data_IF_849088683436
#
_entry.id   IF_849088683436
#
_cell.length_a   1.000
_cell.length_b   1.000
_cell.length_c   1.000
_cell.angle_alpha   90.00
_cell.angle_beta   90.00
_cell.angle_gamma   90.00
#
_symmetry.space_group_name_H-M   'P 1'
#
loop_
_entity.id
_entity.type
_entity.pdbx_description
1 polymer ?
#
# COMPACT_ATOMS: atom_id res chain seq x y z
N UNK A 1 -10.44 -22.47 -12.61
CA UNK A 1 -10.85 -22.96 -13.76
C UNK A 1 -10.77 -21.34 -14.87
N UNK A 2 -10.23 -20.32 -14.49
CA UNK A 2 -10.08 -19.34 -15.73
C UNK A 2 -8.86 -19.46 -16.21
N UNK A 3 -7.27 -20.06 -16.23
CA UNK A 3 -6.45 -20.29 -16.68
C UNK A 3 -6.77 -21.38 -18.05
N UNK A 4 -7.60 -22.53 -17.91
CA UNK A 4 -7.57 -23.03 -18.40
C UNK A 4 -8.06 -23.09 -20.08
N UNK A 5 -9.45 -22.44 -19.46
CA UNK A 5 -10.24 -21.56 -20.93
C UNK A 5 -9.22 -20.64 -21.62
N UNK A 6 -7.85 -20.16 -21.34
CA UNK A 6 -7.44 -19.63 -21.78
C UNK A 6 -6.04 -19.94 -22.67
N UNK A 7 -5.73 -21.21 -22.37
CA UNK A 7 -4.74 -22.00 -22.94
C UNK A 7 -5.78 -22.70 -24.32
N UNK A 8 -6.95 -22.73 -24.21
CA UNK A 8 -7.91 -23.14 -25.10
C UNK A 8 -7.93 -22.60 -25.96
N UNK A 9 -8.23 -21.45 -26.08
CA UNK A 9 -8.54 -19.91 -26.72
C UNK A 9 -7.20 -20.17 -27.29
N UNK A 10 -6.09 -19.65 -26.82
CA UNK A 10 -4.89 -19.93 -27.60
C UNK A 10 -4.48 -20.75 -28.96
N UNK A 11 -4.63 -21.99 -28.40
CA UNK A 11 -4.49 -23.10 -28.62
C UNK A 11 -5.06 -23.19 -30.28
N UNK A 12 -7.00 -22.86 -29.96
CA UNK A 12 -7.55 -22.48 -31.35
C UNK A 12 -7.39 -21.68 -32.25
N UNK A 13 -6.49 -20.47 -32.05
CA UNK A 13 -6.16 -19.84 -32.48
C UNK A 13 -5.21 -19.98 -33.52
N UNK A 14 -4.05 -20.59 -32.34
CA UNK A 14 -2.93 -20.88 -33.25
C UNK A 14 -2.73 -21.73 -34.38
N UNK A 15 -3.70 -22.95 -34.12
CA UNK A 15 -4.20 -23.54 -35.17
C UNK A 15 -4.75 -23.12 -36.14
N UNK A 16 -5.71 -22.01 -36.11
CA UNK A 16 -6.14 -21.38 -36.86
C UNK A 16 -5.44 -20.34 -38.40
N UNK A 17 -4.37 -20.44 -37.53
CA UNK A 17 -3.09 -19.72 -38.26
C UNK A 17 -2.47 -20.15 -39.37
N UNK A 18 -1.68 -21.59 -38.26
CA UNK A 18 -1.12 -22.59 -38.91
C UNK A 18 -2.05 -23.19 -40.64
N UNK A 19 -3.20 -23.34 -40.50
CA UNK A 19 -4.09 -24.08 -41.45
C UNK A 19 -4.30 -22.98 -42.55
N UNK A 20 -4.04 -21.92 -42.15
CA UNK A 20 -3.52 -20.74 -43.21
C UNK A 20 -2.74 -20.51 -44.06
N UNK A 21 -1.35 -20.97 -43.50
CA UNK A 21 -0.46 -21.02 -44.16
C UNK A 21 -0.49 -21.65 -45.11
N UNK A 22 -0.67 -23.10 -45.72
CA UNK A 22 0.19 -24.07 -46.56
C UNK A 22 -1.01 -23.68 -48.13
N UNK A 23 -1.88 -22.72 -48.31
CA UNK A 23 -2.09 -22.45 -49.58
C UNK A 23 -1.64 -21.39 -50.30
N UNK A 24 -0.37 -21.94 -51.33
CA UNK A 24 0.10 -20.87 -52.54
C UNK A 24 -1.05 -20.60 -52.97
N UNK A 25 -1.25 -19.02 -53.46
CA UNK A 25 -1.68 -18.31 -54.25
C UNK A 25 -2.67 -17.34 -53.86
N UNK A 26 -2.67 -15.96 -54.34
CA UNK A 26 -3.65 -15.02 -53.27
C UNK A 26 -2.79 -13.85 -52.40
N UNK A 27 -1.85 -13.03 -53.12
CA UNK A 27 -1.22 -12.48 -52.80
C UNK A 27 -1.60 -11.09 -52.81
N UNK A 28 -2.86 -10.57 -52.94
CA UNK A 28 -3.52 -9.38 -53.53
C UNK A 28 -5.03 -8.68 -52.58
N UNK A 29 -5.84 -9.76 -52.34
CA UNK A 29 -6.98 -10.02 -51.54
C UNK A 29 -6.53 -10.17 -50.57
N UNK A 30 -5.66 -10.76 -49.95
CA UNK A 30 -5.31 -11.10 -48.54
C UNK A 30 -4.94 -9.87 -47.41
N UNK A 31 -4.49 -8.55 -48.02
CA UNK A 31 -4.23 -7.50 -47.51
C UNK A 31 -5.36 -6.98 -46.79
N UNK A 32 -6.58 -6.88 -47.34
CA UNK A 32 -7.13 -5.63 -46.68
C UNK A 32 -8.18 -6.58 -45.56
N UNK A 33 -8.25 -8.39 -45.66
CA UNK A 33 -8.96 -9.07 -44.81
C UNK A 33 -8.08 -8.98 -43.42
N UNK A 34 -6.83 -9.28 -43.90
CA UNK A 34 -5.48 -9.25 -42.32
C UNK A 34 -5.51 -8.20 -42.25
N UNK A 35 -5.63 -6.76 -42.64
CA UNK A 35 -5.33 -5.57 -42.00
C UNK A 35 -6.61 -5.45 -41.13
N UNK A 36 -7.51 -5.51 -41.57
CA UNK A 36 -9.13 -5.40 -40.58
C UNK A 36 -9.06 -6.48 -39.31
N UNK A 37 -8.62 -8.01 -39.80
CA UNK A 37 -8.46 -8.69 -38.50
C UNK A 37 -7.53 -8.24 -37.50
N UNK A 38 -6.12 -8.00 -37.84
CA UNK A 38 -5.05 -7.75 -36.91
C UNK A 38 -5.24 -5.79 -36.47
N UNK A 39 -6.25 -4.99 -37.06
CA UNK A 39 -6.70 -4.05 -36.60
C UNK A 39 -7.91 -4.35 -35.36
N UNK A 40 -9.03 -5.20 -35.32
CA UNK A 40 -9.75 -5.94 -34.27
C UNK A 40 -9.25 -6.44 -33.38
N UNK A 41 -8.51 -7.16 -33.75
CA UNK A 41 -7.49 -8.01 -32.55
C UNK A 41 -7.07 -6.76 -31.58
N UNK A 42 -6.07 -6.30 -32.57
CA UNK A 42 -5.17 -5.04 -31.58
C UNK A 42 -6.31 -3.91 -30.87
N UNK A 43 -7.50 -3.68 -31.41
CA UNK A 43 -8.87 -2.87 -30.87
C UNK A 43 -9.22 -4.06 -29.37
N UNK A 44 -9.32 -5.02 -29.14
CA UNK A 44 -10.04 -5.94 -28.38
C UNK A 44 -8.60 -6.28 -27.51
N UNK A 45 -7.50 -6.27 -27.63
CA UNK A 45 -6.32 -6.24 -26.79
C UNK A 45 -5.72 -4.75 -26.26
N UNK A 46 -6.22 -3.54 -27.04
CA UNK A 46 -6.43 -2.42 -26.30
C UNK A 46 -7.39 -2.05 -24.99
N UNK A 47 -8.74 -2.54 -25.82
CA UNK A 47 -10.27 -2.58 -25.02
C UNK A 47 -9.99 -3.70 -23.68
N UNK A 48 -9.29 -4.52 -23.57
CA UNK A 48 -9.04 -5.50 -22.59
C UNK A 48 -7.88 -5.10 -21.55
N UNK A 49 -6.83 -4.40 -22.47
CA UNK A 49 -5.85 -3.75 -21.50
C UNK A 49 -6.28 -2.67 -20.80
N UNK A 50 -6.46 -1.96 -21.02
CA UNK A 50 -7.85 -0.73 -20.34
C UNK A 50 -8.36 -1.18 -19.69
N UNK A 51 -9.11 -2.34 -19.40
CA UNK A 51 -10.19 -3.22 -18.73
C UNK A 51 -9.24 -3.89 -17.38
N UNK A 52 -7.76 -4.21 -17.80
CA UNK A 52 -7.05 -4.47 -16.69
C UNK A 52 -6.44 -3.38 -16.04
N UNK A 53 -6.51 -2.12 -16.56
CA UNK A 53 -5.65 -1.42 -15.37
C UNK A 53 -6.32 -1.02 -14.07
N UNK A 54 -6.03 -1.96 -12.93
CA UNK A 54 -7.02 -1.72 -11.83
C UNK A 54 -5.68 -0.18 -11.20
N UNK A 55 -6.71 0.25 -10.64
CA UNK A 55 -6.06 1.56 -9.68
C UNK A 55 -5.02 0.54 -8.96
N UNK A 56 -3.73 0.95 -8.92
CA UNK A 56 -3.10 0.64 -8.19
C UNK A 56 -2.95 1.93 -7.29
N UNK A 57 -3.66 1.33 -5.97
CA UNK A 57 -3.68 1.70 -4.73
C UNK A 57 -3.05 2.25 -4.22
N UNK A 58 -2.60 3.64 -3.39
CA UNK A 58 -1.15 3.48 -2.64
C UNK A 58 -0.96 2.06 -1.43
N UNK A 59 -0.21 2.06 -1.12
CA UNK A 59 0.36 0.78 -0.35
C UNK A 59 -0.12 1.31 0.91
N UNK A 60 -1.35 0.14 1.52
CA UNK A 60 -1.62 -0.06 2.96
C UNK A 60 -1.37 0.23 4.16
N UNK A 61 -1.26 1.00 4.70
CA UNK A 61 -0.09 1.56 6.19
C UNK A 61 -0.91 0.28 7.29
N UNK A 62 0.26 -0.22 7.82
CA UNK A 62 -0.18 -0.86 9.18
C UNK A 62 -0.22 0.18 10.51
N UNK A 63 -1.20 -0.24 11.22
CA UNK A 63 -1.28 0.41 11.98
C UNK A 63 -0.41 -0.77 13.31
N UNK A 64 0.22 0.42 14.47
CA UNK A 64 0.98 -0.37 15.13
C UNK A 64 0.19 0.26 16.68
N UNK A 65 0.95 -0.73 17.71
CA UNK A 65 0.31 0.16 19.30
C UNK A 65 -0.57 -0.70 19.92
N UNK A 66 -1.10 -0.18 20.81
CA UNK A 66 -2.45 -0.66 21.61
C UNK A 66 -3.21 0.29 22.05
N UNK A 67 -4.74 0.01 22.18
CA UNK A 67 -5.64 1.05 22.93
C UNK A 67 -6.01 0.08 24.14
N UNK A 68 -6.45 1.21 25.19
CA UNK A 68 -6.47 0.95 26.81
C UNK A 68 -7.81 0.72 27.05
N UNK A 69 -8.49 -0.17 27.46
CA UNK A 69 -9.85 -0.67 27.79
C UNK A 69 -9.67 0.56 29.40
N UNK A 70 -10.46 1.42 29.54
CA UNK A 70 -10.81 2.06 30.46
C UNK A 70 -11.73 1.49 31.70
N UNK A 71 -12.32 0.20 31.14
CA UNK A 71 -12.99 -0.40 32.28
C UNK A 71 -12.35 -2.01 33.14
N UNK A 72 -11.38 -2.23 32.29
CA UNK A 72 -11.06 -3.50 32.56
C UNK A 72 -9.44 -3.29 32.43
N UNK A 73 -8.72 -2.56 32.12
CA UNK A 73 -7.62 -2.32 32.23
C UNK A 73 -6.34 -2.84 31.56
N UNK A 74 -7.32 -4.09 30.38
CA UNK A 74 -6.91 -4.43 29.66
C UNK A 74 -6.42 -3.45 27.88
N UNK A 75 -5.60 -4.11 26.80
CA UNK A 75 -5.79 -4.18 25.40
C UNK A 75 -6.46 -4.57 24.34
N UNK A 76 -6.95 -3.65 23.49
CA UNK A 76 -6.93 -4.19 22.25
C UNK A 76 -5.55 -3.77 21.36
N UNK A 77 -4.55 -4.62 20.70
CA UNK A 77 -3.82 -4.83 20.32
C UNK A 77 -3.90 -4.97 19.03
N UNK A 78 -3.14 -3.55 18.10
CA UNK A 78 -2.50 -3.63 16.42
C UNK A 78 -1.56 -4.67 16.21
N UNK A 79 -0.71 -5.19 17.13
CA UNK A 79 0.75 -5.70 16.48
C UNK A 79 1.31 -7.10 17.10
N UNK A 80 0.70 -7.21 18.07
CA UNK A 80 0.61 -8.81 18.59
C UNK A 80 -0.61 -9.32 18.33
N UNK A 81 -0.05 -10.88 18.31
CA UNK A 81 -1.35 -12.11 18.04
C UNK A 81 -1.28 -11.82 17.11
N UNK A 82 -0.63 -11.88 15.58
CA UNK A 82 -0.58 -11.59 14.38
C UNK A 82 -1.99 -10.36 14.08
N UNK A 83 -2.02 -9.88 14.66
CA UNK A 83 -3.03 -8.46 14.25
C UNK A 83 -2.47 -8.34 13.11
N UNK A 84 -2.96 -7.55 12.16
CA UNK A 84 -2.87 -7.02 10.94
C UNK A 84 -3.87 -5.60 10.24
N UNK A 85 -3.92 -5.02 11.43
CA UNK A 85 -4.79 -4.06 11.16
C UNK A 85 -3.94 -2.85 10.29
N UNK A 86 -4.30 -2.32 8.85
CA UNK A 86 -4.19 -1.68 7.91
C UNK A 86 -5.20 -0.23 7.60
N UNK A 87 -4.54 0.18 6.98
CA UNK A 87 -5.09 2.09 6.41
C UNK A 87 -4.74 2.29 4.99
N UNK A 88 -5.96 2.14 4.30
CA UNK A 88 -5.21 2.52 2.80
C UNK A 88 -5.47 4.09 2.88
N UNK A 89 -4.00 4.73 3.30
CA UNK A 89 -4.38 6.22 3.75
C UNK A 89 -4.86 7.29 1.98
N UNK A 90 -5.18 6.84 0.87
CA UNK A 90 -6.08 6.87 -0.19
C UNK A 90 -7.01 7.09 -0.55
N UNK A 91 -7.90 6.20 0.55
CA UNK A 91 -9.31 6.00 0.49
C UNK A 91 -9.85 6.16 2.11
N UNK A 92 -9.12 6.51 3.16
CA UNK A 92 -9.65 5.98 4.54
C UNK A 92 -9.98 5.31 4.90
N UNK A 93 -10.15 3.98 4.09
CA UNK A 93 -10.86 2.67 4.72
C UNK A 93 -9.39 1.96 5.52
N UNK A 94 -9.97 1.42 6.17
CA UNK A 94 -9.36 0.30 7.36
C UNK A 94 -9.34 -1.24 6.85
N UNK A 95 -8.61 -2.38 7.01
CA UNK A 95 -8.50 -3.30 6.91
C UNK A 95 -7.57 -4.48 7.98
N UNK A 96 -8.51 -5.77 7.87
CA UNK A 96 -7.89 -6.57 8.94
C UNK A 96 -8.40 -6.56 10.20
N UNK A 97 -7.60 -7.44 11.35
CA UNK A 97 -8.28 -7.93 12.02
C UNK A 97 -7.05 -6.85 13.31
N UNK A 98 -7.54 -6.72 14.64
CA UNK A 98 -6.68 -6.83 15.93
C UNK A 98 -7.65 -7.57 17.15
N UNK A 99 -6.16 -7.98 18.13
CA UNK A 99 -6.78 -8.79 18.70
C UNK A 99 -6.81 -7.92 20.33
N UNK A 100 -8.40 -8.16 21.37
CA UNK A 100 -8.43 -8.21 22.24
C UNK A 100 -8.37 -8.75 23.40
N UNK A 101 -7.50 -8.40 23.99
CA UNK A 101 -7.55 -8.91 25.89
C UNK A 101 -9.07 -9.77 26.61
N UNK A 102 -9.97 -9.08 26.31
CA UNK A 102 -11.01 -9.25 26.86
C UNK A 102 -11.95 -9.77 26.12
N UNK A 103 -12.34 -9.68 25.11
CA UNK A 103 -13.02 -10.45 23.49
C UNK A 103 -12.58 -11.16 22.18
N UNK A 104 -11.39 -10.91 22.39
CA UNK A 104 -10.56 -11.98 21.23
C UNK A 104 -10.55 -10.84 20.05
N UNK A 105 -10.37 -11.73 18.37
CA UNK A 105 -10.46 -10.60 17.15
C UNK A 105 -11.47 -9.96 17.24
N UNK A 106 -11.00 -8.56 16.62
CA UNK A 106 -12.25 -7.50 16.35
C UNK A 106 -11.45 -7.11 14.92
N UNK A 107 -12.34 -7.20 13.71
CA UNK A 107 -12.53 -7.06 12.62
C UNK A 107 -12.49 -5.73 11.75
N UNK A 108 -12.07 -4.85 11.30
CA UNK A 108 -11.75 -3.80 10.80
C UNK A 108 -12.01 -3.23 9.92
N UNK A 109 -11.95 -4.08 8.95
CA UNK A 109 -12.35 -3.94 7.30
C UNK A 109 -14.42 -4.46 7.07
N UNK A 110 -14.01 -4.86 5.94
CA UNK A 110 -15.84 -4.95 5.28
C UNK A 110 -16.01 -6.37 5.52
N UNK A 111 -14.68 -7.26 5.24
CA UNK A 111 -14.93 -8.58 4.69
C UNK A 111 -15.63 -9.67 5.77
N UNK A 112 -15.85 -9.56 7.39
CA UNK A 112 -16.25 -9.94 8.05
C UNK A 112 -17.47 -8.94 8.94
N UNK A 113 -17.22 -8.08 8.70
CA UNK A 113 -18.06 -6.88 9.45
C UNK A 113 -18.79 -5.89 7.95
N UNK A 114 -19.98 -6.67 8.17
CA UNK A 114 -20.86 -5.56 7.36
C UNK A 114 -21.49 -4.21 8.40
N UNK A 115 -21.10 -3.98 9.08
CA UNK A 115 -21.39 -2.38 9.60
C UNK A 115 -20.02 -1.69 9.27
N UNK A 116 -19.08 -2.44 9.08
CA UNK A 116 -17.58 -1.58 8.60
C UNK A 116 -17.83 -0.83 7.02
N UNK A 117 -16.20 -0.51 6.22
CA UNK A 117 -15.37 -0.62 7.42
C UNK A 117 -15.00 0.37 8.74
N UNK A 118 -14.11 0.48 8.99
CA UNK A 118 -13.73 1.85 9.78
C UNK A 118 -13.09 2.67 9.00
N UNK A 119 -12.98 3.98 9.19
CA UNK A 119 -13.17 4.95 7.91
C UNK A 119 -12.29 6.30 9.02
N UNK A 120 -10.99 6.63 8.77
CA UNK A 120 -10.66 7.90 8.61
C UNK A 120 -11.06 9.06 7.79
N UNK A 121 -11.12 10.01 8.09
CA UNK A 121 -11.54 11.11 6.50
C UNK A 121 -9.71 11.85 7.16
N UNK A 122 -8.85 11.58 5.45
CA UNK A 122 -7.46 11.61 5.79
C UNK A 122 -7.59 13.47 4.99
N UNK A 123 -8.12 14.07 5.45
CA UNK A 123 -8.20 15.64 5.59
C UNK A 123 -8.26 16.51 7.21
N UNK A 124 -9.28 15.26 7.84
CA UNK A 124 -9.60 15.86 9.14
C UNK A 124 -8.83 14.99 10.70
N UNK A 125 -8.64 13.45 10.15
CA UNK A 125 -8.10 13.34 10.82
C UNK A 125 -9.24 12.60 12.09
N UNK A 126 -10.56 12.55 11.70
CA UNK A 126 -11.64 12.22 12.22
C UNK A 126 -11.74 10.66 11.75
N UNK A 127 -11.89 9.68 12.39
CA UNK A 127 -11.77 8.12 12.46
C UNK A 127 -13.41 8.07 12.68
N UNK A 128 -13.93 7.43 12.23
CA UNK A 128 -15.93 7.01 11.64
C UNK A 128 -16.01 5.35 11.03
N UNK A 129 -17.17 4.98 11.79
CA UNK A 129 -17.49 3.17 11.13
C UNK A 129 -17.81 2.22 12.40
N UNK A 130 -17.35 1.76 12.13
CA UNK A 130 -17.30 0.23 13.15
C UNK A 130 -16.28 -0.59 12.67
N UNK A 131 -16.23 -1.26 13.61
CA UNK A 131 -15.51 -2.59 14.33
C UNK A 131 -16.04 -3.63 14.64
N UNK A 132 -15.89 -5.14 14.33
CA UNK A 132 -17.01 -5.84 14.74
C UNK A 132 -15.85 -7.27 15.95
N UNK A 133 -16.81 -7.27 16.85
CA UNK A 133 -15.74 -8.11 17.34
C UNK A 133 -16.74 -9.66 17.32
N UNK A 134 -15.85 -10.71 16.67
CA UNK A 134 -16.08 -11.59 16.30
C UNK A 134 -16.63 -12.74 16.91
N UNK A 135 -16.44 -13.00 18.22
CA UNK A 135 -16.74 -13.51 18.84
C UNK A 135 -18.52 -13.53 19.76
N UNK A 136 -18.49 -11.93 20.17
CA UNK A 136 -19.94 -11.55 20.21
C UNK A 136 -20.75 -11.08 19.36
N UNK A 137 -20.40 -10.92 18.39
CA UNK A 137 -21.48 -10.42 16.81
C UNK A 137 -21.35 -8.62 17.20
N UNK A 138 -20.59 -8.37 18.94
CA UNK A 138 -20.90 -6.73 18.95
C UNK A 138 -19.76 -5.67 18.28
N UNK A 139 -20.41 -4.14 18.42
CA UNK A 139 -19.30 -3.18 17.77
C UNK A 139 -18.73 -2.27 18.35
N UNK A 140 -17.49 -2.11 17.97
CA UNK A 140 -16.44 -1.02 18.40
C UNK A 140 -16.93 0.31 17.78
N UNK A 141 -17.99 0.88 18.51
CA UNK A 141 -18.62 2.17 17.53
C UNK A 141 -17.76 3.69 17.17
N UNK A 142 -17.29 3.78 16.60
CA UNK A 142 -16.64 5.27 16.43
C UNK A 142 -16.83 6.33 15.21
N UNK A 143 -18.45 6.16 15.93
CA UNK A 143 -19.16 7.79 14.80
C UNK A 143 -20.62 7.54 15.83
N UNK A 144 -21.04 6.46 17.05
CA UNK A 144 -21.72 6.77 17.93
C UNK A 144 -21.42 7.12 19.25
N UNK A 145 -22.21 7.22 20.71
CA UNK A 145 -21.77 7.42 22.15
C UNK A 145 -20.92 8.48 22.04
N UNK A 146 -20.45 9.35 21.42
CA UNK A 146 -19.66 10.15 21.27
C UNK A 146 -18.09 9.49 21.64
N UNK A 147 -17.83 8.45 20.50
CA UNK A 147 -17.12 8.23 20.28
C UNK A 147 -16.13 9.63 19.47
N UNK A 148 -14.66 9.70 19.38
CA UNK A 148 -13.83 10.49 19.22
C UNK A 148 -12.31 10.08 18.79
N UNK A 149 -12.15 9.20 18.13
CA UNK A 149 -10.90 8.95 17.63
C UNK A 149 -10.37 9.94 16.69
N UNK A 150 -9.21 10.29 16.86
CA UNK A 150 -8.61 11.43 15.64
C UNK A 150 -7.03 10.83 15.24
N UNK A 151 -7.34 10.23 14.52
CA UNK A 151 -5.56 10.59 13.54
C UNK A 151 -4.93 11.68 13.16
N UNK A 152 -3.35 11.96 13.60
CA UNK A 152 -3.14 13.12 13.51
C UNK A 152 -2.47 12.90 12.13
N UNK A 153 -2.75 13.86 11.09
CA UNK A 153 -2.43 13.77 9.65
C UNK A 153 -0.97 14.06 9.38
N UNK A 154 -0.50 14.76 10.65
CA UNK A 154 1.27 15.04 10.44
C UNK A 154 2.16 13.96 10.55
N UNK A 155 1.32 13.30 11.33
CA UNK A 155 2.29 12.60 12.66
C UNK A 155 1.73 10.55 12.35
N UNK A 156 0.42 10.85 12.19
CA UNK A 156 0.14 9.29 12.56
C UNK A 156 -0.47 8.47 13.25
N UNK A 157 -0.35 9.36 14.67
CA UNK A 157 -0.65 9.18 15.68
C UNK A 157 -2.31 8.96 16.20
N UNK A 158 -2.54 8.84 16.94
CA UNK A 158 -4.09 8.43 17.53
C UNK A 158 -4.30 8.87 18.58
N UNK A 159 -5.29 9.23 18.63
CA UNK A 159 -5.96 9.69 19.89
C UNK A 159 -7.37 9.82 20.22
N UNK A 160 -8.14 9.92 21.04
CA UNK A 160 -9.65 9.92 21.84
C UNK A 160 -10.14 8.65 22.41
N UNK A 161 -11.40 8.26 22.01
CA UNK A 161 -11.83 7.21 22.41
C UNK A 161 -12.89 6.68 21.23
N UNK A 162 -13.11 5.83 21.58
CA UNK A 162 -14.21 4.64 21.21
C UNK A 162 -14.77 3.91 21.68
N UNK A 163 -16.33 3.90 22.08
CA UNK A 163 -17.09 3.13 22.36
C UNK A 163 -17.40 1.35 22.10
N UNK A 164 -17.21 0.33 22.74
CA UNK A 164 -17.26 -1.03 22.51
C UNK A 164 -18.54 -1.48 23.38
N UNK A 165 -19.43 -1.65 22.46
CA UNK A 165 -20.84 -2.53 23.33
C UNK A 165 -20.37 -3.41 24.03
N UNK A 166 -19.16 -4.20 24.38
CA UNK A 166 -18.81 -5.50 25.30
C UNK A 166 -18.04 -4.92 26.45
N UNK A 167 -16.68 -3.86 26.04
CA UNK A 167 -16.03 -3.79 27.34
C UNK A 167 -16.17 -1.41 27.54
N UNK A 168 -17.10 -1.21 27.01
CA UNK A 168 -17.11 0.45 27.18
C UNK A 168 -15.84 1.27 26.47
N UNK A 169 -15.45 2.25 27.43
CA UNK A 169 -14.54 2.71 27.03
C UNK A 169 -13.15 2.32 26.31
N UNK A 170 -12.28 2.74 25.10
CA UNK A 170 -11.03 2.12 24.60
C UNK A 170 -10.36 3.74 24.49
N UNK A 171 -9.83 3.71 25.02
CA UNK A 171 -8.56 4.63 24.73
C UNK A 171 -7.52 4.41 23.99
N UNK A 172 -7.16 5.58 22.69
CA UNK A 172 -6.07 5.54 21.96
C UNK A 172 -5.24 6.15 21.83
N UNK A 173 -5.29 7.16 22.91
CA UNK A 173 -4.08 8.41 22.82
C UNK A 173 -3.04 7.76 24.03
N UNK A 174 -3.27 6.86 24.79
CA UNK A 174 -2.31 6.66 26.11
C UNK A 174 -1.17 5.57 25.94
N UNK A 175 -1.72 4.69 24.78
CA UNK A 175 -1.00 3.65 24.64
C UNK A 175 -0.39 3.44 23.66
N UNK A 176 -0.26 4.44 22.24
CA UNK A 176 0.34 5.09 21.48
C UNK A 176 -0.18 4.00 20.07
N UNK A 177 -1.56 4.34 19.59
CA UNK A 177 -1.71 3.68 18.55
C UNK A 177 -1.16 4.78 17.55
N UNK A 178 -0.62 4.20 16.44
CA UNK A 178 -0.40 5.19 15.24
C UNK A 178 -0.66 3.93 13.77
N UNK A 179 -0.22 4.61 13.08
CA UNK A 179 0.08 4.24 11.78
C UNK A 179 1.73 4.25 11.49
N UNK A 180 2.27 2.52 11.53
CA UNK A 180 3.59 2.46 11.07
C UNK A 180 3.90 3.49 10.10
N UNK A 181 5.41 3.83 10.22
CA UNK A 181 6.11 4.22 8.92
C UNK A 181 5.37 5.73 8.38
N UNK A 182 4.51 6.33 8.73
CA UNK A 182 3.44 7.36 8.31
C UNK A 182 4.22 8.28 8.12
N UNK A 183 4.25 9.06 6.37
CA UNK A 183 4.26 10.05 5.81
C UNK A 183 3.12 10.55 4.92
N UNK A 184 3.06 11.54 5.47
CA UNK A 184 1.35 12.09 4.20
C UNK A 184 1.47 12.57 2.81
N UNK A 185 3.40 12.71 2.73
CA UNK A 185 3.56 12.86 1.40
C UNK A 185 3.49 12.27 0.40
N UNK A 186 2.60 12.27 -0.94
CA UNK A 186 2.02 11.41 -1.52
C UNK A 186 2.88 11.45 -2.82
N UNK A 187 3.39 12.81 -2.92
CA UNK A 187 4.32 13.46 -3.47
C UNK A 187 5.13 12.65 -4.36
N UNK A 188 5.70 12.33 -5.39
CA UNK A 188 7.22 12.00 -5.75
C UNK A 188 8.33 13.14 -5.87
N UNK A 189 9.36 12.90 -5.23
CA UNK A 189 10.22 13.66 -5.13
C UNK A 189 10.74 14.15 -6.84
N UNK A 190 10.54 15.52 -6.56
CA UNK A 190 10.40 16.46 -8.38
C UNK A 190 11.98 15.83 -9.19
N UNK A 191 13.12 15.86 -8.37
CA UNK A 191 14.13 15.20 -8.70
C UNK A 191 14.94 14.44 -8.09
N UNK A 192 15.09 12.92 -9.13
CA UNK A 192 15.98 11.95 -8.05
C UNK A 192 17.31 12.33 -7.99
N UNK A 193 17.74 11.66 -7.02
CA UNK A 193 19.10 11.88 -6.75
C UNK A 193 20.28 11.26 -8.35
N UNK A 194 21.03 11.73 -8.88
CA UNK A 194 21.40 11.85 -9.79
C UNK A 194 22.82 11.33 -10.41
N UNK A 195 23.15 10.95 -9.04
CA UNK A 195 25.45 10.42 -8.79
C UNK A 195 25.28 10.10 -7.45
N UNK A 196 25.75 9.18 -6.96
CA UNK A 196 26.73 8.49 -5.75
C UNK A 196 28.42 8.92 -6.29
N UNK A 197 28.63 9.32 -5.39
CA UNK A 197 30.10 9.66 -4.98
C UNK A 197 30.74 9.45 -3.63
N UNK A 198 31.65 8.69 -4.01
CA UNK A 198 32.33 8.28 -2.66
C UNK A 198 33.74 9.44 -2.61
N UNK A 199 34.43 10.11 -1.50
CA UNK A 199 34.91 11.40 -1.51
C UNK A 199 36.03 10.75 -0.42
N UNK A 200 37.51 11.48 -0.53
CA UNK A 200 38.71 11.70 0.84
C UNK A 200 38.12 12.81 1.39
N UNK A 201 38.08 12.19 2.72
CA UNK A 201 37.99 13.66 3.90
C UNK A 201 38.36 14.96 3.72
N UNK A 202 39.36 14.67 3.23
CA UNK A 202 40.48 16.10 2.84
C UNK A 202 40.83 16.91 1.94
N UNK A 203 40.10 16.39 0.90
CA UNK A 203 40.16 17.48 -0.24
C UNK A 203 39.15 17.68 -1.18
N UNK A 204 37.91 16.78 -0.67
CA UNK A 204 36.46 17.08 -1.70
C UNK A 204 36.85 16.55 -3.48
N UNK A 205 37.12 15.94 -3.65
CA UNK A 205 37.42 15.23 -5.24
C UNK A 205 36.97 14.06 -5.31
N UNK A 206 36.84 14.17 -7.09
CA UNK A 206 35.69 13.18 -7.64
C UNK A 206 36.21 11.58 -7.76
N UNK A 207 35.28 11.08 -7.37
CA UNK A 207 35.18 9.41 -7.69
C UNK A 207 36.62 8.62 -7.41
N UNK A 208 36.63 7.83 -6.83
CA UNK A 208 37.51 7.03 -6.48
C UNK A 208 37.76 6.28 -8.10
N UNK A 209 39.32 5.92 -8.57
CA UNK A 209 39.52 5.17 -9.46
C UNK A 209 39.64 4.00 -9.18
N UNK A 210 39.33 2.74 -10.01
CA UNK A 210 39.68 1.31 -9.32
C UNK A 210 41.14 0.90 -9.04
N UNK A 211 41.32 0.30 -7.73
CA UNK A 211 42.21 0.35 -7.26
C UNK A 211 42.55 1.00 -6.25
N UNK A 212 42.65 2.67 -5.88
CA UNK A 212 42.24 3.58 -4.91
C UNK A 212 41.84 3.06 -3.71
N UNK A 213 41.39 1.88 -3.45
CA UNK A 213 41.05 1.81 -2.15
C UNK A 213 42.03 1.66 -1.08
N UNK A 214 42.29 2.40 -0.05
CA UNK A 214 43.23 1.96 0.55
C UNK A 214 43.01 1.70 2.24
N UNK A 215 43.43 1.35 3.00
CA UNK A 215 42.92 0.77 4.54
C UNK A 215 43.29 2.33 5.16
N UNK A 216 41.82 3.30 5.28
CA UNK A 216 42.12 4.53 5.70
C UNK A 216 40.95 4.27 6.89
N UNK A 217 41.62 4.90 8.21
CA UNK A 217 40.48 5.05 9.17
C UNK A 217 39.12 5.22 9.17
N UNK A 218 39.18 6.33 8.49
CA UNK A 218 37.99 7.57 7.94
C UNK A 218 37.69 7.27 6.31
N UNK A 219 36.72 6.57 6.08
CA UNK A 219 36.23 6.96 4.77
C UNK A 219 34.79 7.35 4.77
N UNK A 220 34.42 8.24 3.73
CA UNK A 220 32.86 8.98 3.37
C UNK A 220 32.15 8.97 2.32
N UNK A 221 30.97 8.75 2.47
CA UNK A 221 30.12 8.39 1.11
C UNK A 221 29.38 10.12 1.78
N UNK A 222 29.40 10.67 0.17
CA UNK A 222 28.57 11.73 0.13
C UNK A 222 27.73 11.77 -1.10
N UNK A 223 26.37 11.93 -1.46
CA UNK A 223 25.79 12.24 -2.43
C UNK A 223 25.28 13.64 -2.58
N UNK A 224 24.70 13.87 -4.12
CA UNK A 224 24.12 15.12 -4.09
C UNK A 224 22.89 14.62 -4.00
N UNK A 225 22.23 15.76 -2.59
CA UNK A 225 20.66 15.44 -2.05
C UNK A 225 20.26 15.67 -3.19
N UNK A 226 19.20 14.79 -3.44
CA UNK A 226 17.98 15.21 -4.09
C UNK A 226 16.88 15.91 -3.86
N UNK A 227 16.19 16.59 -4.75
CA UNK A 227 15.26 17.85 -4.35
C UNK A 227 14.01 17.32 -4.17
N UNK A 228 13.10 17.66 -3.09
CA UNK A 228 11.74 17.70 -3.34
C UNK A 228 11.11 18.92 -2.83
N UNK A 229 9.40 18.54 -3.08
CA UNK A 229 8.62 20.00 -3.56
C UNK A 229 8.32 20.36 -2.36
N UNK A 230 8.14 21.90 -2.11
CA UNK A 230 7.98 22.49 -0.93
C UNK A 230 6.61 21.99 0.08
N UNK A 231 6.88 21.52 0.93
CA UNK A 231 5.82 20.81 1.83
C UNK A 231 6.08 19.74 1.78
N UNK A 232 7.27 18.82 0.95
CA UNK A 232 7.24 17.62 0.89
C UNK A 232 7.74 16.58 2.43
N UNK A 233 7.78 15.48 2.85
CA UNK A 233 8.27 14.60 3.62
C UNK A 233 9.62 14.87 3.72
N UNK A 234 10.57 14.82 2.39
CA UNK A 234 12.01 14.59 2.03
C UNK A 234 11.75 13.04 1.42
N UNK A 235 12.92 12.92 1.01
CA UNK A 235 13.52 11.69 0.11
C UNK A 235 13.61 10.87 1.20
N UNK A 236 12.94 9.48 0.73
CA UNK A 236 12.56 8.40 2.07
C UNK A 236 13.92 7.33 1.54
N UNK A 237 14.55 7.67 2.05
CA UNK A 237 16.37 6.94 2.78
C UNK A 237 17.20 6.65 0.86
N UNK A 238 18.52 6.50 1.26
CA UNK A 238 19.28 5.67 -0.01
C UNK A 238 19.42 4.15 0.74
N UNK A 239 19.07 3.86 0.36
CA UNK A 239 19.87 2.31 0.04
C UNK A 239 21.48 2.09 0.22
N UNK A 240 21.88 2.04 0.53
CA UNK A 240 23.69 1.56 0.16
C UNK A 240 24.18 0.40 0.30
N UNK A 241 23.92 -0.46 -0.58
CA UNK A 241 24.45 -1.83 -0.66
C UNK A 241 26.07 -2.14 -1.14
N UNK A 242 26.94 -2.12 -0.02
CA UNK A 242 28.25 -2.67 -0.10
C UNK A 242 28.47 -4.02 -0.14
N UNK A 243 28.99 -4.69 -1.12
CA UNK A 243 28.91 -6.05 -1.64
C UNK A 243 30.21 -6.80 -1.02
#
# INVERSE_FOLDING_TARGET
EYIQVFEIILWEFIYSMNTLFTRKHYALFYNRKFAVLLGFSLGVFALIGFYFIRPVYAASLAIIGKALSANTGVYLDFASYNSNVRVNWSTGDFEGYAFSEDVGWVAFGTEDNAGGPVHVNTSTGAVTGKAKVLSTGAFLDFSAYNSNVIVSTSTGVMSGYVWSEDVGWLDFGTSGVSIDDFSNDLVEPTTNATSISMLTDNTGGYALADGEWTNSSVSTFSWVAGADNSGGSGLRGYCLYLG
#
